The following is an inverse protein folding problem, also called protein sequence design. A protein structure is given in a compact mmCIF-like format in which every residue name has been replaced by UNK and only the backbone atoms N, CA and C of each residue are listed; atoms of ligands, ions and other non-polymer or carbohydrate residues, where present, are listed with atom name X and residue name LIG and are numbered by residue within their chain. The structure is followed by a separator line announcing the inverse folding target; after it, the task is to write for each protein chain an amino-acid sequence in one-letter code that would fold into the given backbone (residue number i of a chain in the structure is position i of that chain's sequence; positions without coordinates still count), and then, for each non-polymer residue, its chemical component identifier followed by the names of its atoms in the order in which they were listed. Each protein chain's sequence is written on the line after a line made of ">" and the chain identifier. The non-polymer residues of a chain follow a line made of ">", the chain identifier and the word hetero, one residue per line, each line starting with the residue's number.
data_IF_499148272965
#
_entry.id   IF_499148272965
#
_cell.length_a   1.000
_cell.length_b   1.000
_cell.length_c   1.000
_cell.angle_alpha   90.00
_cell.angle_beta   90.00
_cell.angle_gamma   90.00
#
_symmetry.space_group_name_H-M   'P 1'
#
loop_
_entity.id
_entity.type
_entity.pdbx_description
1 polymer ?
#
# COMPACT_ATOMS: atom_id res chain seq x y z
N UNK A 1 5.53 -11.71 6.63
CA UNK A 1 4.85 -12.80 7.25
C UNK A 1 4.44 -12.27 7.96
N UNK A 2 3.03 -12.60 8.42
CA UNK A 2 2.26 -12.19 9.61
C UNK A 2 2.16 -12.78 11.24
N UNK A 3 1.95 -11.79 12.00
CA UNK A 3 2.86 -12.50 13.28
C UNK A 3 1.78 -13.72 13.61
N UNK A 4 2.12 -14.73 14.04
CA UNK A 4 1.63 -16.32 14.31
C UNK A 4 1.56 -16.92 13.68
N UNK A 5 2.14 -16.16 11.87
CA UNK A 5 2.60 -17.59 11.06
C UNK A 5 3.66 -17.66 10.54
N UNK A 6 4.29 -18.80 10.92
CA UNK A 6 5.62 -19.57 10.56
C UNK A 6 6.42 -19.75 11.93
N UNK A 7 7.79 -20.20 11.42
CA UNK A 7 8.48 -20.35 12.79
C UNK A 7 9.45 -19.17 13.26
N UNK A 8 8.58 -19.18 14.61
CA UNK A 8 8.91 -17.47 15.25
C UNK A 8 10.15 -18.08 15.96
N UNK A 9 10.95 -18.61 16.14
CA UNK A 9 12.04 -19.32 16.94
C UNK A 9 13.31 -19.25 15.80
N UNK A 10 12.64 -19.00 14.18
CA UNK A 10 13.84 -18.88 13.09
C UNK A 10 13.20 -17.27 12.42
N UNK A 11 12.44 -17.04 13.02
CA UNK A 11 11.92 -15.72 11.55
C UNK A 11 11.09 -14.49 12.97
N UNK A 12 11.84 -13.90 13.18
CA UNK A 12 11.17 -12.45 12.95
C UNK A 12 10.44 -12.18 12.21
N UNK A 13 8.86 -11.87 12.40
CA UNK A 13 8.17 -10.59 11.61
C UNK A 13 8.26 -9.65 10.79
N UNK A 14 8.83 -9.37 9.69
CA UNK A 14 9.58 -7.98 9.71
C UNK A 14 8.88 -6.38 9.68
N UNK A 15 7.61 -6.93 9.88
CA UNK A 15 6.60 -5.53 10.66
C UNK A 15 6.68 -5.60 12.03
N UNK A 16 7.15 -6.51 12.69
CA UNK A 16 7.38 -6.34 14.25
C UNK A 16 8.15 -5.36 14.28
N UNK A 17 8.70 -4.31 13.76
CA UNK A 17 9.83 -3.32 14.04
C UNK A 17 9.11 -1.97 13.55
N UNK A 18 8.06 -1.99 12.94
CA UNK A 18 7.20 -1.09 11.96
C UNK A 18 6.62 -0.25 13.50
N UNK A 19 6.77 1.31 12.77
CA UNK A 19 5.84 2.43 14.12
C UNK A 19 4.25 1.48 13.73
N UNK A 20 3.47 1.82 15.39
CA UNK A 20 2.54 1.81 15.04
C UNK A 20 1.63 2.65 14.26
N UNK A 21 0.57 2.44 13.42
CA UNK A 21 0.04 3.41 11.91
C UNK A 21 -1.64 3.71 12.77
N UNK A 22 -2.06 3.38 14.04
CA UNK A 22 -3.56 3.87 14.46
C UNK A 22 -3.26 5.21 14.43
N UNK A 23 -2.40 5.97 14.85
CA UNK A 23 -2.57 7.11 15.42
C UNK A 23 -2.74 7.72 13.75
N UNK A 24 -2.29 7.45 13.01
CA UNK A 24 -2.35 8.11 11.09
C UNK A 24 -3.67 7.33 10.45
N UNK A 25 -4.07 6.27 10.61
CA UNK A 25 -5.07 5.58 9.87
C UNK A 25 -6.05 5.64 10.87
N UNK A 26 -6.27 6.06 12.11
CA UNK A 26 -7.37 5.85 13.03
C UNK A 26 -8.08 4.75 13.70
N UNK A 27 -7.57 3.58 13.13
CA UNK A 27 -7.85 2.24 13.24
C UNK A 27 -6.76 1.23 13.64
N UNK A 28 -6.90 -0.11 13.70
CA UNK A 28 -5.76 -0.96 13.75
C UNK A 28 -6.31 -2.20 12.10
N UNK A 29 -5.85 -2.30 11.47
CA UNK A 29 -5.79 -3.19 10.10
C UNK A 29 -5.53 -4.63 10.72
N UNK A 30 -6.61 -5.14 9.88
CA UNK A 30 -6.87 -6.70 9.89
C UNK A 30 -5.22 -7.71 9.45
N UNK A 31 -4.98 -6.64 8.36
CA UNK A 31 -3.83 -7.24 7.04
C UNK A 31 -3.25 -5.70 6.73
N UNK A 32 -2.01 -5.45 6.55
CA UNK A 32 -1.14 -4.25 5.71
C UNK A 32 -0.93 -5.31 4.45
N UNK A 33 -1.09 -4.41 3.06
CA UNK A 33 -0.79 -4.98 1.89
C UNK A 33 0.66 -3.60 1.64
N UNK A 34 1.18 -4.72 1.03
CA UNK A 34 2.37 -3.48 0.50
C UNK A 34 2.18 -3.38 -1.18
N UNK A 35 2.59 -2.67 -1.75
CA UNK A 35 2.13 -2.68 -3.38
C UNK A 35 3.51 -2.13 -3.93
N UNK A 36 4.54 -3.02 -4.38
CA UNK A 36 5.32 -2.78 -5.17
C UNK A 36 5.26 -3.61 -6.65
N UNK A 37 6.08 -2.92 -7.32
CA UNK A 37 5.65 -3.44 -8.89
C UNK A 37 7.74 -3.43 -9.63
N UNK A 38 8.13 -4.90 -8.97
CA UNK A 38 9.20 -5.53 -9.21
C UNK A 38 9.76 -5.24 -11.16
N UNK A 39 9.08 -4.96 -11.84
CA UNK A 39 8.92 -4.77 -12.65
C UNK A 39 8.42 -2.72 -13.46
N UNK A 40 9.56 -2.80 -14.73
CA UNK A 40 8.91 -1.49 -14.77
C UNK A 40 8.00 -1.01 -16.22
N UNK A 41 7.57 -2.19 -16.48
CA UNK A 41 6.58 -1.62 -17.78
C UNK A 41 5.32 -1.20 -17.41
N UNK A 42 4.76 -0.46 -17.89
CA UNK A 42 3.37 0.23 -17.65
C UNK A 42 2.33 -0.69 -17.14
N UNK A 43 2.48 -1.89 -17.76
CA UNK A 43 1.08 -3.22 -17.68
C UNK A 43 1.89 -3.43 -16.17
N UNK A 44 2.87 -3.89 -15.99
CA UNK A 44 3.32 -4.62 -14.67
C UNK A 44 2.60 -3.58 -13.40
N UNK A 45 2.98 -2.46 -13.68
CA UNK A 45 2.24 -1.20 -12.51
C UNK A 45 0.88 -1.63 -12.41
N UNK A 46 0.14 -1.68 -13.66
CA UNK A 46 -1.32 -1.69 -13.42
C UNK A 46 -2.03 -3.03 -12.66
N UNK A 47 -1.18 -3.81 -13.56
CA UNK A 47 -1.47 -5.34 -12.88
C UNK A 47 -1.35 -5.74 -11.81
N UNK A 48 -0.28 -5.27 -10.88
CA UNK A 48 0.55 -5.35 -9.41
C UNK A 48 -1.14 -4.48 -9.01
N UNK A 49 -1.24 -3.33 -8.85
CA UNK A 49 -2.33 -2.64 -8.37
C UNK A 49 -3.97 -3.03 -8.34
N UNK A 50 -3.79 -3.11 -9.30
CA UNK A 50 -5.63 -3.88 -9.85
C UNK A 50 -5.74 -5.65 -9.16
N UNK A 51 -4.74 -5.99 -9.10
CA UNK A 51 -4.67 -7.78 -8.57
C UNK A 51 -4.21 -7.27 -6.96
N UNK A 52 -3.82 -6.61 -6.55
CA UNK A 52 -3.79 -6.34 -5.14
C UNK A 52 -4.77 -5.24 -5.04
N UNK A 53 -5.88 -5.28 -5.07
CA UNK A 53 -7.02 -4.65 -5.34
C UNK A 53 -8.35 -5.19 -5.18
N UNK A 54 -7.65 -6.46 -5.90
CA UNK A 54 -9.01 -7.76 -6.13
C UNK A 54 -8.55 -8.57 -4.89
N UNK A 55 -7.45 -8.71 -4.43
CA UNK A 55 -6.83 -9.36 -3.24
C UNK A 55 -7.67 -9.00 -1.91
N UNK A 56 -6.97 -7.24 -1.76
CA UNK A 56 -7.99 -6.66 -0.71
C UNK A 56 -9.52 -6.79 -0.14
N UNK A 57 -10.35 -6.98 -1.64
CA UNK A 57 -11.69 -7.01 -1.76
C UNK A 57 -12.36 -8.36 -1.16
N UNK A 58 -11.17 -9.54 -1.10
CA UNK A 58 -11.54 -10.77 -0.13
C UNK A 58 -11.10 -10.59 0.93
N UNK A 59 -9.84 -10.10 1.49
CA UNK A 59 -9.20 -10.09 2.30
C UNK A 59 -9.48 -9.08 3.59
N UNK A 60 -9.78 -7.87 2.79
CA UNK A 60 -10.00 -6.84 3.40
C UNK A 60 -8.36 -5.93 3.66
N UNK A 61 -8.29 -5.13 4.44
CA UNK A 61 -7.15 -4.60 4.92
C UNK A 61 -7.08 -3.03 4.43
N UNK A 62 -5.49 -2.46 4.43
CA UNK A 62 -5.28 -1.20 3.86
C UNK A 62 -3.90 -1.25 2.55
N UNK A 63 -4.04 -0.65 1.81
CA UNK A 63 -2.73 -0.77 1.06
C UNK A 63 -1.93 0.56 1.08
N UNK A 64 -0.36 0.17 1.66
CA UNK A 64 0.42 0.67 1.61
C UNK A 64 1.29 0.89 0.28
N UNK A 65 1.45 1.82 -0.33
CA UNK A 65 2.03 2.39 -1.39
C UNK A 65 3.22 3.12 -1.47
N UNK A 66 4.34 3.48 -1.31
CA UNK A 66 5.37 4.31 -1.50
C UNK A 66 5.03 5.34 -2.84
N UNK A 67 5.38 6.71 -2.41
CA UNK A 67 5.09 7.55 -3.89
C UNK A 67 6.52 8.40 -3.84
N UNK A 68 6.80 9.00 -5.23
CA UNK A 68 7.40 9.71 -5.04
C UNK A 68 6.61 11.19 -5.03
N UNK A 69 7.40 12.24 -4.82
CA UNK A 69 7.42 13.41 -4.33
C UNK A 69 6.26 14.04 -5.14
N UNK A 70 6.69 13.74 -6.31
CA UNK A 70 5.12 14.28 -7.77
C UNK A 70 3.54 13.47 -7.43
N UNK A 71 4.00 12.22 -6.73
CA UNK A 71 3.01 11.73 -7.09
C UNK A 71 2.04 11.82 -5.75
N UNK A 72 2.59 13.02 -4.61
CA UNK A 72 1.81 13.01 -3.62
C UNK A 72 0.95 13.52 -3.47
N UNK A 73 0.71 15.05 -3.93
CA UNK A 73 -0.39 15.61 -4.01
C UNK A 73 -1.72 15.24 -5.00
N UNK A 74 -0.41 14.11 -6.41
CA UNK A 74 -2.20 13.49 -7.13
C UNK A 74 -3.16 12.41 -6.10
N UNK A 75 -2.10 11.48 -5.52
CA UNK A 75 -2.63 10.82 -4.79
C UNK A 75 -4.03 11.14 -3.85
N UNK A 76 -3.37 12.30 -2.87
CA UNK A 76 -3.85 12.58 -1.79
C UNK A 76 -5.52 12.99 -1.71
N UNK A 77 -5.53 13.23 -3.14
CA UNK A 77 -7.39 13.86 -3.27
C UNK A 77 -7.85 12.71 -3.88
N UNK A 78 -7.42 10.87 -3.96
CA UNK A 78 -8.05 10.03 -4.71
C UNK A 78 -9.21 9.77 -3.92
N UNK A 79 -10.29 8.61 -4.38
CA UNK A 79 -11.24 7.97 -4.05
C UNK A 79 -10.61 6.87 -3.11
N UNK A 80 -11.08 6.72 -1.79
CA UNK A 80 -10.65 5.37 -1.13
C UNK A 80 -8.93 6.02 -0.34
N UNK A 81 -8.83 6.96 -0.62
CA UNK A 81 -7.24 7.26 0.30
C UNK A 81 -7.40 7.38 1.90
N UNK A 82 -6.82 7.30 2.60
CA UNK A 82 -6.99 7.53 4.08
C UNK A 82 -6.07 8.28 4.67
N UNK A 83 -5.00 8.21 4.35
CA UNK A 83 -3.83 8.99 4.82
C UNK A 83 -2.62 9.33 3.94
N UNK A 84 -1.84 10.12 3.77
CA UNK A 84 -0.43 10.38 3.16
C UNK A 84 0.55 10.99 4.24
N UNK A 85 1.90 10.40 4.10
CA UNK A 85 3.00 11.83 5.06
C UNK A 85 3.89 11.83 3.76
N UNK A 86 4.55 12.99 4.79
CA UNK A 86 5.78 13.73 3.47
C UNK A 86 6.97 12.76 3.61
N UNK A 87 7.51 11.94 4.85
CA UNK A 87 8.98 11.89 4.88
C UNK A 87 9.60 10.76 5.52
N UNK A 88 10.60 10.36 5.78
CA UNK A 88 11.54 10.18 4.21
C UNK A 88 11.50 9.54 3.10
N UNK A 89 9.96 8.74 3.19
CA UNK A 89 9.82 7.67 2.06
C UNK A 89 8.17 8.30 2.12
N UNK A 90 7.29 9.10 0.99
CA UNK A 90 5.62 9.33 1.33
C UNK A 90 4.81 8.04 1.20
N UNK A 91 4.30 7.52 2.46
CA UNK A 91 3.34 6.59 1.60
C UNK A 91 2.23 7.06 1.23
N UNK A 92 1.34 6.49 0.59
CA UNK A 92 -0.24 6.42 1.02
C UNK A 92 -0.91 5.27 0.99
N UNK A 93 -2.04 5.52 2.26
CA UNK A 93 -2.33 4.39 2.89
C UNK A 93 -4.10 4.86 2.15
N UNK A 94 -4.38 3.45 1.73
CA UNK A 94 -5.98 3.38 0.99
C UNK A 94 -6.77 2.21 0.96
N UNK A 95 -7.86 2.06 0.47
CA UNK A 95 -8.90 1.08 0.21
C UNK A 95 -8.34 0.77 -0.91
N UNK A 96 -9.44 -0.21 -1.41
CA UNK A 96 -8.61 -1.17 -2.67
C UNK A 96 -9.34 -0.30 -3.61
N UNK A 97 -10.69 0.82 -3.15
CA UNK A 97 -11.10 1.94 -4.50
C UNK A 97 -10.10 3.03 -4.34
N UNK A 98 -8.64 2.80 -3.79
CA UNK A 98 -7.67 4.01 -3.91
C UNK A 98 -6.59 3.63 -5.14
N UNK A 99 -6.45 1.77 -5.03
CA UNK A 99 -5.78 1.40 -5.58
C UNK A 99 -6.21 1.49 -7.39
N UNK A 100 -7.89 0.92 -7.21
CA UNK A 100 -8.53 1.29 -8.49
C UNK A 100 -8.11 2.78 -8.70
N UNK A 101 -8.54 3.75 -8.33
CA UNK A 101 -8.80 5.08 -8.51
C UNK A 101 -7.44 5.52 -9.21
N UNK A 102 -6.11 4.93 -8.77
CA UNK A 102 -5.09 5.74 -8.53
C UNK A 102 -4.26 4.82 -10.30
N UNK A 103 -4.60 3.58 -10.00
CA UNK A 103 -4.21 2.91 -11.87
C UNK A 103 -4.87 3.70 -12.99
N UNK A 104 -5.72 4.55 -12.61
CA UNK A 104 -6.41 5.46 -13.88
C UNK A 104 -5.92 6.38 -14.19
N UNK A 105 -5.28 6.85 -13.11
CA UNK A 105 -4.81 8.37 -13.91
C UNK A 105 -3.56 8.08 -14.55
N UNK A 106 -3.48 9.03 -15.74
CA UNK A 106 -2.40 9.19 -16.38
C UNK A 106 -0.94 9.20 -15.94
N UNK A 107 -0.17 8.10 -16.35
CA UNK A 107 1.20 8.52 -15.37
C UNK A 107 1.11 7.36 -14.59
N UNK A 108 0.29 6.24 -14.06
CA UNK A 108 0.08 5.87 -13.01
C UNK A 108 1.61 4.61 -13.19
N UNK A 109 2.18 4.95 -12.14
CA UNK A 109 3.45 3.66 -11.85
C UNK A 109 3.84 3.77 -10.54
N UNK A 110 3.59 2.62 -9.80
CA UNK A 110 4.56 1.63 -8.60
C UNK A 110 5.35 2.87 -8.49
N UNK A 111 6.29 2.85 -6.99
CA UNK A 111 7.73 2.51 -6.93
C UNK A 111 8.18 1.00 -7.02
N UNK A 112 9.64 1.15 -7.19
CA UNK A 112 10.22 -0.22 -7.52
C UNK A 112 11.35 -0.86 -6.33
#
# INVERSE_FOLDING_TARGET
>A
MGPGIGDEAIFEAEHADEADRKPLIGFTPTHAVDVIAYCHRPVDHVTTALLTAAVMYVIGGVANAELRDDQVPLVAGLPGTVATTTDPWPPAYGSAEFLRAWARQPGFRLLK
#
